data_IF_282943367764
#
_entry.id   IF_282943367764
#
_cell.length_a   1.000
_cell.length_b   1.000
_cell.length_c   1.000
_cell.angle_alpha   90.00
_cell.angle_beta   90.00
_cell.angle_gamma   90.00
#
_symmetry.space_group_name_H-M   'P 1'
#
loop_
_entity.id
_entity.type
_entity.pdbx_description
1 polymer ?
#
# COMPACT_ATOMS: atom_id res chain seq x y z
N UNK A 1 0.83 12.12 12.45
CA UNK A 1 0.46 10.75 11.79
C UNK A 1 0.15 9.78 12.94
N UNK A 2 -0.08 8.51 12.19
CA UNK A 2 -0.13 7.87 13.48
C UNK A 2 0.90 6.28 13.46
N UNK A 3 2.09 6.12 14.34
CA UNK A 3 2.70 5.14 13.90
C UNK A 3 2.21 4.02 14.40
N UNK A 4 2.45 2.53 14.01
CA UNK A 4 1.90 1.37 14.11
C UNK A 4 3.35 0.86 15.52
N UNK A 5 2.72 0.81 16.50
CA UNK A 5 3.98 -0.27 17.35
C UNK A 5 4.42 -1.11 17.24
N UNK A 6 3.45 -1.44 16.29
CA UNK A 6 3.82 -3.16 15.63
C UNK A 6 4.81 -3.36 14.79
N UNK A 7 5.33 -2.61 14.61
CA UNK A 7 6.79 -1.91 13.68
C UNK A 7 8.30 -2.33 14.56
N UNK A 8 8.74 -3.01 14.32
CA UNK A 8 9.82 -3.67 14.88
C UNK A 8 11.28 -2.31 14.82
N UNK A 9 10.73 -1.18 14.12
CA UNK A 9 11.97 -0.09 14.32
C UNK A 9 11.16 1.17 15.06
N UNK A 10 10.11 0.65 15.83
CA UNK A 10 9.53 1.30 17.14
C UNK A 10 8.83 0.73 17.61
N UNK A 11 9.61 -0.36 18.32
CA UNK A 11 9.23 -1.40 19.63
C UNK A 11 10.08 -0.79 20.60
N UNK A 12 11.08 0.09 20.37
CA UNK A 12 11.88 0.42 21.23
C UNK A 12 11.16 1.92 22.09
N UNK A 13 9.86 2.32 21.95
CA UNK A 13 9.86 3.78 22.28
C UNK A 13 8.35 3.34 23.70
N UNK A 14 8.28 4.05 24.49
CA UNK A 14 6.68 3.73 25.57
C UNK A 14 6.37 2.87 26.07
N UNK A 15 6.99 2.55 26.99
CA UNK A 15 5.76 2.07 28.65
C UNK A 15 5.42 3.65 28.89
N UNK A 16 4.42 3.77 29.71
CA UNK A 16 3.48 4.64 29.97
C UNK A 16 2.72 6.18 29.21
N UNK A 17 1.56 6.03 29.53
CA UNK A 17 0.89 7.58 29.19
C UNK A 17 -0.57 7.40 28.95
N UNK A 18 -1.04 7.85 30.14
CA UNK A 18 -2.53 7.81 30.13
C UNK A 18 -3.24 9.33 29.78
N UNK A 19 -3.72 9.28 28.81
CA UNK A 19 -4.32 10.93 28.83
C UNK A 19 -5.89 10.66 28.05
N UNK A 20 -7.00 11.59 28.77
CA UNK A 20 -8.25 11.36 28.98
C UNK A 20 -8.84 12.33 27.77
N UNK A 21 -10.06 11.68 27.06
CA UNK A 21 -10.67 12.08 25.82
C UNK A 21 -11.76 13.67 26.23
N UNK A 22 -11.72 14.74 25.06
CA UNK A 22 -13.11 15.82 25.53
C UNK A 22 -13.58 15.71 23.67
N UNK A 23 -14.95 15.31 23.67
CA UNK A 23 -15.51 15.53 22.58
C UNK A 23 -15.66 16.90 22.08
N UNK A 24 -16.10 16.96 20.49
CA UNK A 24 -16.64 18.20 20.16
C UNK A 24 -16.90 17.64 18.78
N UNK A 25 -17.94 17.82 18.58
CA UNK A 25 -18.81 17.56 17.19
C UNK A 25 -19.10 18.82 16.31
N UNK A 26 -18.68 18.46 15.27
CA UNK A 26 -19.48 19.49 14.02
C UNK A 26 -18.89 18.33 12.68
N UNK A 27 -20.17 18.14 11.99
CA UNK A 27 -20.74 17.77 10.51
C UNK A 27 -20.00 18.79 9.71
N UNK A 28 -18.97 18.35 8.88
CA UNK A 28 -18.85 19.04 7.81
C UNK A 28 -18.82 17.87 6.03
N UNK A 29 -18.72 18.41 4.66
CA UNK A 29 -19.53 17.11 4.26
C UNK A 29 -18.82 16.01 3.52
N UNK A 30 -19.39 15.19 2.75
CA UNK A 30 -19.40 13.95 1.95
C UNK A 30 -18.79 14.63 0.67
N UNK A 31 -17.52 13.86 0.14
CA UNK A 31 -17.04 14.21 -1.06
C UNK A 31 -16.86 12.79 -1.73
N UNK A 32 -17.34 12.33 -2.63
CA UNK A 32 -17.31 11.48 -3.28
C UNK A 32 -15.84 11.01 -4.14
N UNK A 33 -16.04 9.93 -4.44
CA UNK A 33 -15.19 9.20 -5.19
C UNK A 33 -14.96 9.01 -6.33
N UNK A 34 -12.96 9.17 -6.64
CA UNK A 34 -12.44 9.51 -7.57
C UNK A 34 -11.39 8.03 -8.29
N UNK A 35 -12.13 6.66 -7.97
CA UNK A 35 -11.12 5.24 -8.23
C UNK A 35 -12.25 4.95 -9.14
N UNK A 36 -13.73 5.49 -9.52
CA UNK A 36 -14.09 4.49 -10.47
C UNK A 36 -15.26 6.27 -11.58
N UNK A 37 -14.63 6.88 -11.48
CA UNK A 37 -14.97 7.93 -12.12
C UNK A 37 -14.80 7.85 -13.82
N UNK A 38 -15.82 7.35 -14.45
CA UNK A 38 -15.94 7.82 -16.22
C UNK A 38 -14.92 8.99 -16.74
N UNK A 39 -13.87 8.68 -17.61
CA UNK A 39 -12.72 9.06 -18.17
C UNK A 39 -13.19 10.33 -18.07
N UNK A 40 -12.83 11.44 -17.62
CA UNK A 40 -13.18 12.97 -17.65
C UNK A 40 -12.36 13.49 -19.07
N UNK A 41 -12.75 14.61 -19.52
CA UNK A 41 -12.09 15.34 -20.64
C UNK A 41 -10.64 15.63 -20.63
N UNK A 42 -10.27 14.35 -21.82
CA UNK A 42 -8.38 14.65 -21.58
C UNK A 42 -8.44 16.45 -22.01
N UNK A 43 -7.89 16.89 -21.12
CA UNK A 43 -6.61 17.75 -21.39
C UNK A 43 -6.06 17.72 -22.31
N UNK A 44 -5.18 18.86 -23.03
CA UNK A 44 -4.17 18.64 -23.40
C UNK A 44 -2.83 18.02 -22.79
N UNK A 45 -2.91 16.62 -23.74
CA UNK A 45 -1.63 16.16 -23.50
C UNK A 45 0.14 16.83 -23.60
N UNK A 46 0.69 16.72 -22.73
CA UNK A 46 1.94 17.43 -22.53
C UNK A 46 2.79 16.84 -23.36
N UNK A 47 2.64 15.36 -23.09
CA UNK A 47 3.60 14.42 -24.13
C UNK A 47 2.47 14.16 -25.17
N UNK A 48 3.65 13.53 -26.19
CA UNK A 48 2.25 12.85 -27.84
C UNK A 48 2.55 11.31 -26.65
N UNK A 49 1.12 11.01 -27.07
CA UNK A 49 0.67 9.56 -27.18
C UNK A 49 0.55 8.95 -28.15
N UNK A 50 1.13 7.72 -28.42
CA UNK A 50 0.93 7.03 -29.61
C UNK A 50 -0.05 5.66 -28.69
N UNK A 51 -0.73 4.83 -30.07
CA UNK A 51 -0.93 3.39 -29.50
C UNK A 51 0.00 2.45 -29.08
N UNK A 52 1.55 2.62 -30.40
CA UNK A 52 2.82 2.30 -30.13
C UNK A 52 3.15 2.21 -28.88
N UNK A 53 3.24 3.14 -27.84
CA UNK A 53 3.77 3.43 -27.14
C UNK A 53 3.29 2.88 -25.63
N UNK A 54 1.67 3.43 -25.82
CA UNK A 54 0.66 1.99 -25.01
C UNK A 54 1.67 0.53 -25.27
N UNK A 55 1.19 -0.33 -26.04
CA UNK A 55 1.33 -1.35 -26.28
C UNK A 55 3.34 -1.65 -26.44
N UNK A 56 3.41 -1.00 -26.34
CA UNK A 56 5.43 -0.98 -25.18
C UNK A 56 5.10 -1.30 -23.84
N UNK A 57 4.66 -0.57 -23.47
CA UNK A 57 4.58 -0.41 -22.01
C UNK A 57 3.98 -1.49 -21.59
N UNK A 58 2.73 -1.67 -21.97
CA UNK A 58 1.82 -3.52 -21.84
C UNK A 58 2.85 -4.71 -21.80
N UNK A 59 3.93 -4.38 -22.95
CA UNK A 59 4.57 -5.91 -22.62
C UNK A 59 5.79 -5.61 -22.25
N UNK A 60 6.55 -4.27 -21.97
CA UNK A 60 7.55 -4.14 -20.86
C UNK A 60 7.28 -4.40 -19.91
N UNK A 61 5.79 -3.71 -18.76
CA UNK A 61 5.31 -4.58 -17.51
C UNK A 61 4.93 -5.70 -17.56
N UNK A 62 4.52 -6.20 -18.35
CA UNK A 62 4.44 -7.64 -18.50
C UNK A 62 5.49 -8.92 -18.28
N UNK A 63 6.61 -8.51 -19.14
CA UNK A 63 7.68 -8.97 -19.38
C UNK A 63 8.07 -8.97 -17.87
N UNK A 64 8.40 -7.85 -17.47
CA UNK A 64 9.17 -7.45 -15.90
C UNK A 64 8.69 -7.62 -14.20
N UNK A 65 6.81 -7.96 -14.94
CA UNK A 65 5.99 -7.88 -13.12
C UNK A 65 4.78 -8.78 -13.52
N UNK A 66 4.71 -9.63 -14.94
CA UNK A 66 3.34 -10.31 -15.21
C UNK A 66 2.30 -9.15 -15.20
N UNK A 67 1.98 -8.02 -15.21
CA UNK A 67 1.11 -7.04 -14.79
C UNK A 67 0.39 -6.99 -15.84
N UNK A 68 -0.78 -7.42 -16.70
CA UNK A 68 -1.73 -7.29 -17.50
C UNK A 68 -2.34 -5.79 -17.47
N UNK A 69 -2.35 -4.64 -18.40
CA UNK A 69 -2.83 -3.89 -18.31
C UNK A 69 -3.25 -3.97 -19.59
N UNK A 70 -5.21 -3.86 -19.48
CA UNK A 70 -6.07 -3.77 -19.91
C UNK A 70 -5.87 -2.46 -21.16
N UNK A 71 -6.67 -2.29 -22.19
CA UNK A 71 -6.93 -1.69 -23.43
C UNK A 71 -7.19 -0.20 -22.38
N UNK A 72 -7.92 -0.16 -21.76
CA UNK A 72 -8.97 0.82 -21.23
C UNK A 72 -8.29 1.29 -19.99
N UNK A 73 -7.02 1.27 -19.63
CA UNK A 73 -6.13 1.79 -18.99
C UNK A 73 -4.99 2.58 -19.35
N UNK A 74 -5.38 3.21 -20.94
CA UNK A 74 -4.34 4.11 -21.66
C UNK A 74 -4.14 5.43 -20.69
N UNK A 75 -5.45 6.15 -20.20
CA UNK A 75 -5.11 6.94 -19.43
C UNK A 75 -4.60 7.40 -18.13
N UNK A 76 -4.66 6.04 -17.53
CA UNK A 76 -3.83 6.06 -16.24
C UNK A 76 -2.32 5.21 -16.71
N UNK A 77 -1.92 5.14 -17.28
CA UNK A 77 -0.68 4.60 -18.28
C UNK A 77 0.22 5.67 -18.38
N UNK A 78 -0.59 6.25 -19.29
CA UNK A 78 -0.02 7.89 -19.81
C UNK A 78 0.22 8.94 -18.66
N UNK A 79 -0.30 9.15 -17.60
CA UNK A 79 -0.15 10.01 -16.50
C UNK A 79 0.57 9.48 -15.73
N UNK A 80 0.75 8.14 -15.37
CA UNK A 80 1.61 7.71 -14.75
C UNK A 80 3.39 7.58 -14.94
N UNK A 81 3.21 7.01 -16.28
CA UNK A 81 4.53 7.37 -16.73
C UNK A 81 5.01 8.59 -17.50
N UNK A 82 4.49 9.46 -17.42
CA UNK A 82 4.65 11.01 -18.08
C UNK A 82 5.10 11.40 -17.05
N UNK A 83 4.85 10.85 -15.78
CA UNK A 83 5.57 11.37 -14.24
C UNK A 83 6.90 11.04 -14.30
N UNK A 84 7.91 9.41 -15.05
CA UNK A 84 8.68 9.36 -15.12
C UNK A 84 9.15 9.82 -16.10
N UNK A 85 8.74 10.38 -17.31
CA UNK A 85 9.41 11.52 -18.31
C UNK A 85 9.81 12.54 -17.56
N UNK A 86 9.00 13.10 -16.82
CA UNK A 86 9.44 14.41 -16.26
C UNK A 86 10.49 14.18 -15.04
N UNK A 87 10.37 13.41 -14.03
CA UNK A 87 11.59 12.95 -13.47
C UNK A 87 13.15 12.79 -14.01
N UNK A 88 13.33 11.98 -15.14
CA UNK A 88 14.07 11.66 -16.10
C UNK A 88 14.55 12.44 -17.03
N UNK A 89 13.85 13.69 -17.09
CA UNK A 89 13.92 14.61 -18.53
C UNK A 89 13.59 14.04 -20.12
N UNK A 90 13.18 13.14 -20.22
CA UNK A 90 12.91 12.69 -21.46
C UNK A 90 11.63 13.74 -21.84
N UNK A 91 11.97 13.75 -23.54
CA UNK A 91 10.92 14.64 -24.10
C UNK A 91 9.55 14.07 -24.69
N UNK A 92 9.32 12.28 -24.80
CA UNK A 92 8.97 11.81 -25.54
C UNK A 92 8.66 10.33 -24.76
N UNK A 93 7.86 9.66 -24.92
CA UNK A 93 7.96 7.93 -24.43
C UNK A 93 8.80 7.40 -25.23
N UNK A 94 9.03 7.43 -26.53
CA UNK A 94 9.66 6.62 -27.39
C UNK A 94 11.04 6.47 -26.80
N UNK A 95 11.64 7.88 -26.47
CA UNK A 95 13.07 7.94 -25.95
C UNK A 95 13.56 7.79 -24.23
N UNK A 96 12.07 7.79 -23.64
CA UNK A 96 12.66 7.12 -22.35
C UNK A 96 12.31 5.35 -22.52
N UNK A 97 11.18 4.61 -22.96
CA UNK A 97 11.56 3.78 -23.24
C UNK A 97 12.49 2.97 -23.79
N UNK A 98 12.84 3.59 -24.83
CA UNK A 98 14.47 3.09 -25.54
C UNK A 98 15.77 3.20 -24.41
N UNK A 99 15.48 4.15 -23.71
CA UNK A 99 16.53 4.59 -22.55
C UNK A 99 16.54 3.85 -21.75
N UNK A 100 15.15 3.42 -20.85
CA UNK A 100 14.72 2.42 -19.84
C UNK A 100 15.45 1.33 -20.52
N UNK A 101 15.07 0.67 -21.72
CA UNK A 101 15.26 -0.80 -22.00
C UNK A 101 17.34 -0.85 -22.57
N UNK A 102 17.73 -0.03 -22.49
CA UNK A 102 19.46 0.29 -22.52
C UNK A 102 19.63 0.24 -20.66
N UNK A 103 19.38 0.33 -19.85
CA UNK A 103 19.45 0.60 -18.40
C UNK A 103 19.79 -0.92 -17.94
N UNK A 104 21.54 -1.28 -17.53
CA UNK A 104 22.47 -1.83 -17.18
C UNK A 104 21.49 -2.41 -15.61
N UNK A 105 21.15 -1.15 -15.10
CA UNK A 105 20.41 -1.09 -13.57
C UNK A 105 19.56 -1.73 -13.26
N UNK A 106 18.42 -2.02 -12.07
CA UNK A 106 17.32 -2.54 -11.93
C UNK A 106 16.79 -0.99 -11.76
N UNK A 107 17.35 0.08 -11.13
CA UNK A 107 16.94 1.33 -10.47
C UNK A 107 15.71 2.09 -10.89
N UNK A 108 15.81 2.28 -12.54
CA UNK A 108 14.43 2.98 -13.38
C UNK A 108 13.24 1.68 -13.67
N UNK A 109 14.18 0.21 -13.64
CA UNK A 109 13.00 -0.50 -13.80
C UNK A 109 12.16 -0.67 -13.10
N UNK A 110 12.72 -0.47 -11.71
CA UNK A 110 11.92 -0.73 -10.38
C UNK A 110 10.86 0.22 -10.44
N UNK A 111 11.49 1.23 -10.70
CA UNK A 111 10.25 3.21 -10.80
C UNK A 111 9.21 2.61 -11.84
N UNK A 112 9.48 2.56 -13.31
CA UNK A 112 8.49 2.19 -14.09
C UNK A 112 7.59 1.01 -14.02
N UNK A 113 8.10 -0.01 -12.63
CA UNK A 113 6.53 -1.01 -12.26
C UNK A 113 6.23 -0.48 -11.04
N UNK A 114 6.96 0.41 -10.02
CA UNK A 114 6.05 1.45 -9.19
C UNK A 114 5.18 2.06 -9.35
N UNK A 115 5.24 2.95 -10.81
CA UNK A 115 4.05 3.65 -11.37
C UNK A 115 3.12 3.34 -11.71
N UNK A 116 2.92 1.91 -12.24
CA UNK A 116 2.35 1.11 -12.90
C UNK A 116 1.33 0.40 -11.58
N UNK A 117 1.88 0.07 -11.02
CA UNK A 117 0.84 -1.03 -9.64
C UNK A 117 -0.14 -0.12 -8.93
N UNK A 118 -1.14 -1.09 -8.64
CA UNK A 118 -2.84 -0.34 -8.32
C UNK A 118 -2.75 -0.94 -6.92
N UNK A 119 -2.28 -0.08 -5.95
CA UNK A 119 -2.17 0.08 -4.21
C UNK A 119 -3.34 0.38 -3.28
N UNK A 120 -4.54 -0.34 -3.76
CA UNK A 120 -5.62 0.15 -3.26
C UNK A 120 -5.67 -0.86 -2.00
N UNK A 121 -5.54 -0.05 -0.66
CA UNK A 121 -5.28 -1.89 0.49
C UNK A 121 -6.14 -0.32 1.74
N UNK A 122 -6.93 -1.48 2.57
CA UNK A 122 -7.40 -0.95 3.94
C UNK A 122 -7.52 -1.65 5.19
N UNK A 123 -7.50 -0.85 6.37
CA UNK A 123 -7.19 -1.98 7.19
C UNK A 123 -8.29 -2.96 7.01
N UNK A 124 -8.09 -4.31 7.30
CA UNK A 124 -9.00 -5.11 7.79
C UNK A 124 -10.11 -4.96 6.63
N UNK A 125 -9.54 -4.98 5.29
CA UNK A 125 -10.23 -5.13 4.11
C UNK A 125 -10.74 -6.87 4.02
N UNK A 126 -12.17 -6.71 3.34
CA UNK A 126 -12.59 -8.28 3.58
C UNK A 126 -12.89 -8.69 5.42
N UNK A 127 -13.05 -8.17 6.02
CA UNK A 127 -13.19 -8.29 7.56
C UNK A 127 -13.10 -9.78 7.65
N UNK A 128 -14.12 -10.60 7.47
CA UNK A 128 -13.96 -11.69 7.44
C UNK A 128 -12.63 -13.51 7.71
N UNK A 129 -12.26 -12.92 6.47
CA UNK A 129 -11.03 -13.20 6.66
C UNK A 129 -10.28 -13.37 7.94
N UNK A 130 -10.38 -12.30 8.68
CA UNK A 130 -9.34 -12.03 9.84
C UNK A 130 -10.69 -12.93 11.53
N UNK A 131 -11.57 -12.65 10.85
CA UNK A 131 -12.58 -13.40 11.90
C UNK A 131 -12.15 -14.81 11.64
N UNK A 132 -12.32 -15.49 10.55
CA UNK A 132 -11.51 -16.72 10.20
C UNK A 132 -9.97 -16.87 10.50
N UNK A 133 -9.15 -15.98 10.83
CA UNK A 133 -7.73 -16.32 10.71
C UNK A 133 -7.60 -16.17 12.53
N UNK A 134 -8.66 -15.94 13.09
CA UNK A 134 -8.93 -15.31 14.56
C UNK A 134 -9.30 -16.82 15.28
N UNK A 135 -10.54 -17.22 14.73
CA UNK A 135 -11.17 -18.44 15.03
C UNK A 135 -10.45 -19.77 14.98
N UNK A 136 -9.07 -19.41 13.53
CA UNK A 136 -8.24 -21.04 13.44
C UNK A 136 -7.31 -20.93 14.07
N UNK A 137 -6.59 -19.87 14.53
CA UNK A 137 -5.14 -19.57 15.62
C UNK A 137 -5.74 -19.90 17.07
N UNK A 138 -6.87 -19.52 17.76
CA UNK A 138 -7.42 -19.71 18.55
C UNK A 138 -7.73 -21.73 19.07
N UNK A 139 -7.81 -22.45 18.03
CA UNK A 139 -7.84 -23.61 17.60
C UNK A 139 -7.13 -24.43 17.74
N UNK A 140 -5.87 -23.82 17.39
CA UNK A 140 -4.07 -24.50 17.39
C UNK A 140 -3.59 -24.65 18.34
N UNK A 141 -2.97 -25.81 19.28
CA UNK A 141 -3.01 -26.14 20.02
C UNK A 141 -1.06 -25.82 20.32
N UNK A 142 -0.73 -25.19 19.63
CA UNK A 142 0.53 -24.80 19.12
C UNK A 142 1.61 -23.95 18.58
N UNK A 143 2.70 -23.29 18.39
CA UNK A 143 3.03 -22.86 17.13
C UNK A 143 4.42 -23.65 16.51
N UNK A 144 5.37 -22.61 15.98
CA UNK A 144 5.46 -21.37 15.53
C UNK A 144 4.33 -21.12 14.26
N UNK A 145 3.72 -20.37 13.94
CA UNK A 145 3.18 -19.90 12.69
C UNK A 145 3.89 -19.43 12.01
N UNK A 146 3.57 -19.39 10.44
CA UNK A 146 3.95 -18.60 9.78
C UNK A 146 3.25 -18.17 8.30
N UNK A 147 3.17 -16.91 8.76
CA UNK A 147 2.38 -16.13 7.43
C UNK A 147 2.45 -15.35 6.19
N UNK A 148 2.30 -15.40 5.25
CA UNK A 148 2.71 -14.52 4.07
C UNK A 148 1.75 -13.55 4.02
N UNK A 149 2.20 -12.33 3.73
CA UNK A 149 0.94 -11.69 3.28
C UNK A 149 2.01 -11.27 1.51
N UNK A 150 1.23 -11.42 0.66
CA UNK A 150 2.23 -11.12 -1.06
C UNK A 150 2.02 -10.72 -1.40
N UNK A 151 1.07 -9.77 -1.05
CA UNK A 151 1.06 -8.32 -1.47
C UNK A 151 0.74 -7.29 -0.58
N UNK A 152 1.72 -6.85 -0.11
CA UNK A 152 1.42 -6.45 1.25
C UNK A 152 0.71 -4.63 0.92
N UNK A 153 0.97 -3.98 0.26
CA UNK A 153 1.04 -2.80 -0.63
C UNK A 153 1.67 -1.77 0.57
N UNK A 154 0.97 -0.44 1.21
CA UNK A 154 1.27 0.14 2.16
C UNK A 154 0.88 -0.16 3.37
N UNK A 155 0.91 -1.65 3.52
CA UNK A 155 1.28 -2.39 5.24
C UNK A 155 -0.20 -2.88 6.09
N UNK A 156 -1.62 -1.80 5.58
CA UNK A 156 -2.88 -2.31 6.20
C UNK A 156 -3.29 -3.66 6.16
N UNK A 157 -2.83 -4.49 5.07
CA UNK A 157 -3.30 -5.94 5.21
C UNK A 157 -2.35 -6.36 6.06
N UNK A 158 -0.98 -6.34 6.35
CA UNK A 158 -0.24 -7.13 7.13
C UNK A 158 0.03 -6.67 8.90
N UNK A 159 -0.36 -5.52 9.20
CA UNK A 159 -0.99 -4.83 10.49
C UNK A 159 -2.15 -5.61 10.58
N UNK A 160 -2.88 -5.66 9.75
CA UNK A 160 -4.58 -6.32 10.40
C UNK A 160 -3.81 -8.25 10.47
N UNK A 161 -3.20 -8.35 9.99
CA UNK A 161 -2.87 -9.73 10.40
C UNK A 161 -2.64 -10.02 11.88
N UNK A 162 -1.27 -8.88 11.59
CA UNK A 162 -0.58 -8.87 12.95
C UNK A 162 -1.44 -9.09 14.21
N UNK A 163 -2.25 -7.73 14.52
CA UNK A 163 -3.26 -7.08 15.09
C UNK A 163 -4.09 -8.46 15.79
N UNK A 164 -4.91 -9.02 14.42
CA UNK A 164 -5.35 -10.22 14.09
C UNK A 164 -4.59 -11.58 15.37
N UNK A 165 -3.56 -11.87 15.10
CA UNK A 165 -3.11 -12.97 15.56
C UNK A 165 -2.43 -12.73 17.32
N UNK A 166 -2.08 -11.47 17.77
CA UNK A 166 -1.98 -11.00 19.04
C UNK A 166 -3.30 -11.12 19.53
N UNK A 167 -4.92 -10.50 19.69
CA UNK A 167 -5.81 -11.03 19.78
C UNK A 167 -6.06 -12.02 20.05
N UNK A 168 -5.75 -12.68 19.34
CA UNK A 168 -6.39 -14.39 19.18
C UNK A 168 -5.36 -15.05 19.69
N UNK A 169 -4.08 -15.41 20.05
CA UNK A 169 -3.17 -15.98 20.35
C UNK A 169 -2.87 -15.49 22.31
N UNK A 170 -2.87 -14.05 22.49
CA UNK A 170 -1.98 -13.71 23.54
C UNK A 170 -0.63 -13.98 23.90
N UNK A 171 -0.05 -14.19 24.96
CA UNK A 171 1.20 -14.29 25.52
C UNK A 171 1.98 -15.41 23.84
N UNK A 172 1.26 -16.48 23.22
CA UNK A 172 1.51 -17.08 22.10
C UNK A 172 1.69 -16.48 20.93
N UNK A 173 1.54 -15.11 20.67
CA UNK A 173 1.79 -14.23 19.81
C UNK A 173 3.37 -14.15 19.00
N UNK A 174 3.96 -14.46 20.33
CA UNK A 174 5.91 -14.39 20.45
C UNK A 174 6.11 -15.31 19.19
N UNK A 175 5.77 -16.44 19.10
CA UNK A 175 5.68 -17.77 17.95
C UNK A 175 4.89 -17.43 16.73
N UNK A 176 4.45 -16.50 16.45
CA UNK A 176 3.75 -15.87 14.76
C UNK A 176 4.72 -14.96 14.21
N UNK A 177 4.85 -15.33 13.00
CA UNK A 177 5.80 -14.69 12.16
C UNK A 177 4.92 -14.09 10.96
N UNK A 178 5.73 -13.56 10.32
CA UNK A 178 4.39 -12.76 9.30
C UNK A 178 5.71 -12.11 8.30
N UNK A 179 5.44 -12.83 7.44
CA UNK A 179 6.16 -12.19 5.77
C UNK A 179 5.53 -11.34 5.34
N UNK A 180 6.02 -10.23 4.78
CA UNK A 180 5.25 -8.99 4.46
C UNK A 180 6.18 -8.88 2.71
N UNK A 181 5.74 -9.38 1.24
CA UNK A 181 6.28 -8.19 0.33
C UNK A 181 5.39 -8.10 -0.29
N UNK A 182 5.52 -7.29 -1.51
CA UNK A 182 4.79 -6.78 -2.80
C UNK A 182 6.04 -6.00 -3.77
N UNK A 183 5.47 -6.04 -5.17
CA UNK A 183 6.21 -5.95 -6.37
C UNK A 183 6.55 -4.53 -6.00
N UNK A 184 5.86 -3.56 -5.71
CA UNK A 184 6.48 -1.88 -5.42
C UNK A 184 7.11 -1.49 -4.20
N UNK A 185 8.41 -1.70 -4.64
CA UNK A 185 8.92 -1.14 -3.65
C UNK A 185 8.99 0.00 -2.83
N UNK A 186 7.90 1.21 -3.50
CA UNK A 186 7.85 2.24 -2.74
C UNK A 186 6.94 2.28 -1.45
N UNK A 187 6.13 1.03 -1.78
CA UNK A 187 4.93 1.04 -1.01
C UNK A 187 5.54 0.04 0.32
N UNK A 188 6.55 -0.70 -0.04
CA UNK A 188 7.27 -1.41 1.12
C UNK A 188 7.99 -0.88 1.80
N UNK A 189 8.53 0.50 1.23
CA UNK A 189 9.07 1.53 2.24
C UNK A 189 8.17 2.25 3.45
N UNK A 190 6.92 2.26 2.73
CA UNK A 190 6.22 2.86 3.72
C UNK A 190 5.14 1.87 4.78
N UNK A 191 5.02 0.90 4.42
CA UNK A 191 4.98 -0.32 5.06
C UNK A 191 5.65 -0.80 6.40
N UNK A 192 7.27 -0.68 5.64
CA UNK A 192 8.21 -0.95 7.03
C UNK A 192 8.09 0.32 7.80
N UNK A 193 8.01 1.97 7.34
CA UNK A 193 7.64 2.60 8.40
C UNK A 193 6.57 2.69 9.28
N UNK A 194 5.41 1.99 8.49
CA UNK A 194 4.11 1.71 9.98
C UNK A 194 3.52 3.40 10.10
N UNK A 195 3.63 4.45 9.18
CA UNK A 195 3.00 5.58 9.57
C UNK A 195 2.11 6.03 8.55
N UNK A 196 0.76 6.03 9.40
CA UNK A 196 -0.22 6.02 8.70
C UNK A 196 -1.36 7.50 8.47
N UNK A 197 -1.82 7.84 7.48
CA UNK A 197 -2.99 8.98 8.02
C UNK A 197 -3.94 8.83 8.68
N UNK A 198 -4.72 9.80 9.45
CA UNK A 198 -5.75 9.06 10.88
C UNK A 198 -7.14 8.78 9.93
N UNK A 199 -7.33 9.37 8.70
CA UNK A 199 -8.01 8.66 7.49
C UNK A 199 -8.27 7.19 7.21
N UNK A 200 -6.98 6.99 6.79
CA UNK A 200 -6.78 5.42 6.75
C UNK A 200 -7.42 4.57 7.63
N UNK A 201 -7.16 5.00 8.72
CA UNK A 201 -7.65 4.19 10.00
C UNK A 201 -9.43 4.18 10.11
N UNK A 202 -9.58 5.25 9.49
CA UNK A 202 -11.70 5.26 10.00
C UNK A 202 -11.72 3.07 9.43
N UNK A 203 -11.93 2.84 10.39
CA UNK A 203 -12.49 1.50 10.11
C UNK A 203 -11.91 0.61 11.70
N UNK A 204 -10.89 0.48 12.43
CA UNK A 204 -10.44 0.19 13.54
C UNK A 204 -11.35 0.90 14.72
N UNK A 205 -11.58 -0.12 15.67
CA UNK A 205 -11.93 0.09 17.05
C UNK A 205 -11.17 1.10 17.80
N UNK A 206 -11.61 1.73 19.13
CA UNK A 206 -10.81 2.21 19.77
C UNK A 206 -9.62 1.81 20.72
N UNK A 207 -10.21 0.68 20.89
CA UNK A 207 -9.34 -0.40 21.53
C UNK A 207 -7.79 -1.26 20.40
N UNK A 208 -8.39 -1.09 19.43
CA UNK A 208 -7.25 -1.32 18.79
C UNK A 208 -6.02 0.01 18.10
N UNK A 209 -6.52 1.02 18.15
CA UNK A 209 -5.78 2.37 18.58
C UNK A 209 -5.13 2.44 19.22
N UNK A 210 -5.99 2.60 20.66
CA UNK A 210 -5.05 2.35 21.66
C UNK A 210 -4.06 1.63 22.41
N UNK A 211 -4.73 0.45 21.46
CA UNK A 211 -3.49 -1.10 21.67
C UNK A 211 -2.26 -0.42 20.75
N UNK A 212 -2.27 -0.56 19.32
CA UNK A 212 -1.41 -0.39 18.39
C UNK A 212 -0.95 0.43 18.16
N UNK A 213 -1.38 1.55 18.22
CA UNK A 213 -1.03 3.12 17.78
C UNK A 213 -0.49 4.14 18.49
N UNK A 214 0.31 4.50 18.21
CA UNK A 214 1.30 5.95 19.13
C UNK A 214 -0.05 7.04 18.00
N UNK A 215 -0.24 8.02 18.60
CA UNK A 215 -0.49 9.59 17.89
C UNK A 215 0.57 10.40 17.76
N UNK A 216 1.30 11.18 16.83
CA UNK A 216 2.45 11.79 16.99
C UNK A 216 1.79 13.38 16.79
N UNK A 217 1.68 13.91 18.36
CA UNK A 217 2.25 15.23 18.08
C UNK A 217 2.53 15.90 17.34
N UNK A 218 1.49 17.02 16.83
CA UNK A 218 2.13 17.70 15.55
C UNK A 218 3.39 19.12 15.67
#
# INVERSE_FOLDING_TARGET
MVTALLNPAHASANADGRGAARRRRERAPEQGNAADAPDGPIGEREFLWTTQDFERIRALIHARAGIHLHAGKQAMAYSRVARRLRETGHKSFHDYLNWLEQQEDDLEWQEFVNVLTTNLTAFFREPHHFELLAAWLAQQPGGPWHVWSCAASTGEEPYSIMMTAMEALGARASQFRLTASDVDSRVLVRAAEGVFRADHLKGLSEERLHRFFLREEA
#
